data_IF_980324684204
#
_entry.id   IF_980324684204
#
_cell.length_a   1.000
_cell.length_b   1.000
_cell.length_c   1.000
_cell.angle_alpha   90.00
_cell.angle_beta   90.00
_cell.angle_gamma   90.00
#
_symmetry.space_group_name_H-M   'P 1'
#
loop_
_entity.id
_entity.type
_entity.pdbx_description
1 polymer ?
#
# COMPACT_ATOMS: atom_id res chain seq x y z
N UNK A 1 -17.48 41.13 -23.34
CA UNK A 1 -17.90 40.20 -22.22
C UNK A 1 -18.90 38.90 -23.49
N UNK A 2 -19.05 37.91 -22.80
CA UNK A 2 -19.54 36.67 -23.82
C UNK A 2 -21.16 37.11 -24.04
N UNK A 3 -21.71 36.47 -25.33
CA UNK A 3 -23.28 36.81 -25.93
C UNK A 3 -24.09 35.98 -24.43
N UNK A 4 -25.39 36.75 -24.19
CA UNK A 4 -26.43 35.50 -23.95
C UNK A 4 -27.01 34.60 -24.36
N UNK A 5 -25.81 34.26 -25.38
CA UNK A 5 -26.47 32.88 -26.28
C UNK A 5 -25.19 32.01 -26.07
N UNK A 6 -23.99 32.86 -26.14
CA UNK A 6 -23.00 32.05 -25.51
C UNK A 6 -23.00 31.15 -24.27
N UNK A 7 -23.62 31.77 -23.57
CA UNK A 7 -23.49 31.71 -21.87
C UNK A 7 -24.40 30.69 -21.27
N UNK A 8 -25.88 30.38 -22.53
CA UNK A 8 -26.05 29.51 -22.39
C UNK A 8 -26.10 28.01 -23.05
N UNK A 9 -25.31 28.45 -24.18
CA UNK A 9 -24.52 27.16 -24.85
C UNK A 9 -23.48 26.53 -23.88
N UNK A 10 -22.59 27.45 -23.14
CA UNK A 10 -22.05 26.84 -22.17
C UNK A 10 -22.19 26.34 -21.10
N UNK A 11 -23.52 26.84 -20.68
CA UNK A 11 -24.19 26.23 -19.51
C UNK A 11 -24.38 24.61 -20.00
N UNK A 12 -25.37 24.92 -21.30
CA UNK A 12 -25.43 23.37 -21.66
C UNK A 12 -24.92 22.24 -21.85
N UNK A 13 -23.99 22.88 -22.45
CA UNK A 13 -22.83 22.22 -22.66
C UNK A 13 -22.48 21.13 -21.46
N UNK A 14 -22.16 22.10 -20.15
CA UNK A 14 -21.48 21.67 -18.65
C UNK A 14 -22.84 20.66 -18.47
N UNK A 15 -23.98 21.24 -18.73
CA UNK A 15 -25.29 19.96 -18.11
C UNK A 15 -24.75 18.71 -18.70
N UNK A 16 -24.32 18.61 -20.17
CA UNK A 16 -24.44 17.69 -21.18
C UNK A 16 -23.29 17.02 -20.54
N UNK A 17 -22.03 17.59 -19.81
CA UNK A 17 -20.46 16.81 -19.73
C UNK A 17 -20.98 16.85 -18.64
N UNK A 18 -21.65 16.60 -17.64
CA UNK A 18 -22.19 16.46 -16.07
C UNK A 18 -23.19 15.25 -15.63
N UNK A 19 -24.03 15.45 -16.76
CA UNK A 19 -24.84 14.37 -16.94
C UNK A 19 -24.82 12.92 -17.72
N UNK A 20 -24.03 13.35 -19.04
CA UNK A 20 -23.62 12.08 -19.89
C UNK A 20 -22.26 11.82 -19.72
N UNK A 21 -21.00 12.36 -19.48
CA UNK A 21 -19.57 11.85 -19.46
C UNK A 21 -19.23 11.42 -17.72
N UNK A 22 -19.82 12.48 -17.07
CA UNK A 22 -19.30 12.57 -15.45
C UNK A 22 -19.98 11.03 -14.86
N UNK A 23 -20.80 10.90 -15.02
CA UNK A 23 -21.50 9.18 -14.23
C UNK A 23 -21.24 8.10 -15.03
N UNK A 24 -21.00 8.15 -16.16
CA UNK A 24 -20.67 7.07 -17.28
C UNK A 24 -18.35 7.00 -16.53
N UNK A 25 -17.76 7.65 -16.66
CA UNK A 25 -16.81 7.51 -16.30
C UNK A 25 -16.51 7.06 -15.04
N UNK A 26 -17.14 7.82 -13.90
CA UNK A 26 -17.43 7.57 -12.54
C UNK A 26 -17.42 6.05 -12.15
N UNK A 27 -18.54 5.40 -13.42
CA UNK A 27 -19.25 3.76 -13.44
C UNK A 27 -18.21 3.26 -13.95
N UNK A 28 -17.24 3.74 -14.61
CA UNK A 28 -16.07 2.72 -14.91
C UNK A 28 -14.97 2.56 -14.12
N UNK A 29 -14.48 3.48 -13.33
CA UNK A 29 -14.00 3.58 -11.97
C UNK A 29 -14.32 2.99 -11.12
N UNK A 30 -15.65 2.99 -10.83
CA UNK A 30 -16.18 2.83 -9.61
C UNK A 30 -16.41 0.73 -9.70
N UNK A 31 -16.20 0.47 -10.75
CA UNK A 31 -16.36 -1.08 -11.56
C UNK A 31 -15.14 -1.71 -10.86
N UNK A 32 -14.02 -0.93 -11.14
CA UNK A 32 -12.51 -0.98 -11.43
C UNK A 32 -11.48 -0.93 -9.71
N UNK A 33 -12.47 0.30 -9.31
CA UNK A 33 -11.86 0.09 -7.75
C UNK A 33 -11.63 -1.00 -6.77
N UNK A 34 -12.50 -1.73 -7.00
CA UNK A 34 -12.59 -2.55 -5.82
C UNK A 34 -11.66 -3.80 -6.28
N UNK A 35 -11.26 -4.42 -7.42
CA UNK A 35 -10.31 -5.53 -8.03
C UNK A 35 -8.61 -4.31 -8.12
N UNK A 36 -8.62 -3.22 -7.96
CA UNK A 36 -7.02 -2.19 -7.41
C UNK A 36 -7.28 -2.35 -6.09
N UNK A 37 -8.58 -2.01 -5.51
CA UNK A 37 -8.08 -1.91 -4.22
C UNK A 37 -7.95 -3.46 -3.27
N UNK A 38 -8.28 -4.63 -3.79
CA UNK A 38 -7.83 -6.02 -3.55
C UNK A 38 -6.38 -5.90 -4.01
N UNK A 39 -5.73 -5.88 -5.01
CA UNK A 39 -4.10 -5.88 -5.45
C UNK A 39 -3.20 -4.68 -4.61
N UNK A 40 -3.96 -3.86 -4.18
CA UNK A 40 -2.91 -3.03 -3.46
C UNK A 40 -2.81 -3.73 -2.02
N UNK A 41 -3.99 -4.07 -1.22
CA UNK A 41 -4.40 -4.67 -0.38
C UNK A 41 -3.22 -6.09 -0.24
N UNK A 42 -2.86 -6.55 -1.21
CA UNK A 42 -2.05 -8.03 -1.20
C UNK A 42 -0.72 -7.40 -1.52
N UNK A 43 -0.35 -6.60 -1.76
CA UNK A 43 0.66 -6.11 -2.08
C UNK A 43 1.51 -5.76 -0.74
N UNK A 44 0.49 -4.87 -0.47
CA UNK A 44 1.22 -3.91 0.86
C UNK A 44 0.91 -4.81 1.87
N UNK A 45 -0.09 -5.95 1.97
CA UNK A 45 0.62 -6.92 2.82
C UNK A 45 1.42 -8.10 2.86
N UNK A 46 2.52 -8.24 1.59
CA UNK A 46 3.73 -8.66 1.22
C UNK A 46 4.61 -7.88 1.95
N UNK A 47 4.30 -6.32 1.04
CA UNK A 47 5.46 -5.62 1.67
C UNK A 47 5.77 -5.31 3.13
N UNK A 48 4.51 -5.57 4.23
CA UNK A 48 4.98 -5.49 5.09
C UNK A 48 5.14 -6.92 6.17
N UNK A 49 5.12 -8.10 5.34
CA UNK A 49 6.06 -8.80 6.18
C UNK A 49 7.08 -9.02 5.57
N UNK A 50 7.85 -8.89 4.24
CA UNK A 50 9.02 -9.20 3.84
C UNK A 50 10.07 -8.01 4.28
N UNK A 51 9.51 -6.83 4.37
CA UNK A 51 10.08 -5.54 4.09
C UNK A 51 11.29 -5.61 5.80
N UNK A 52 10.62 -5.68 6.88
CA UNK A 52 11.23 -5.84 8.01
C UNK A 52 12.14 -6.96 8.20
N UNK A 53 12.03 -8.14 7.90
CA UNK A 53 12.87 -9.06 7.64
C UNK A 53 14.48 -8.35 6.97
N UNK A 54 13.97 -8.44 5.60
CA UNK A 54 14.91 -8.15 4.63
C UNK A 54 15.79 -7.15 5.07
N UNK A 55 15.25 -5.84 6.12
CA UNK A 55 15.57 -4.91 6.68
C UNK A 55 17.06 -5.03 7.50
N UNK A 56 16.32 -5.96 8.47
CA UNK A 56 17.28 -6.60 9.56
C UNK A 56 18.03 -7.95 8.93
N UNK A 57 18.31 -8.61 7.60
CA UNK A 57 18.83 -9.22 7.10
C UNK A 57 19.74 -8.46 6.15
N UNK A 58 19.35 -7.21 5.03
CA UNK A 58 20.81 -6.46 5.01
C UNK A 58 21.44 -5.96 6.02
N UNK A 59 20.95 -5.17 7.41
CA UNK A 59 21.63 -4.65 8.29
C UNK A 59 22.72 -5.61 8.74
N UNK A 60 22.56 -6.89 9.24
CA UNK A 60 23.30 -7.90 9.87
C UNK A 60 24.24 -8.62 8.56
N UNK A 61 23.66 -8.57 7.34
CA UNK A 61 24.44 -9.20 6.08
C UNK A 61 25.42 -8.27 6.28
N UNK A 62 25.73 -7.21 6.77
CA UNK A 62 26.38 -5.95 6.13
C UNK A 62 27.33 -5.45 7.70
N UNK A 63 27.03 -5.78 8.39
CA UNK A 63 27.76 -5.32 9.55
C UNK A 63 28.13 -6.33 10.71
N UNK A 64 28.21 -7.48 10.23
CA UNK A 64 28.75 -8.71 11.23
C UNK A 64 30.23 -8.44 11.87
N UNK A 65 30.75 -7.86 10.72
CA UNK A 65 32.39 -7.71 11.33
C UNK A 65 32.74 -6.43 12.60
N UNK A 66 31.57 -5.65 12.49
CA UNK A 66 31.67 -4.39 13.26
C UNK A 66 31.20 -4.05 14.53
N UNK A 67 30.33 -4.95 14.76
CA UNK A 67 29.59 -4.59 16.40
C UNK A 67 29.98 -6.22 17.62
N UNK A 68 30.95 -5.54 17.90
CA UNK A 68 31.32 -6.37 19.45
C UNK A 68 30.46 -7.28 20.27
N UNK A 69 29.14 -6.26 20.38
CA UNK A 69 27.83 -6.74 21.30
C UNK A 69 27.13 -8.41 20.48
N UNK A 70 27.99 -8.03 19.15
CA UNK A 70 27.13 -9.59 19.09
C UNK A 70 28.07 -11.18 18.81
N UNK A 71 29.20 -11.00 19.74
CA UNK A 71 30.36 -11.88 19.68
C UNK A 71 30.05 -13.03 21.19
N UNK A 72 29.02 -12.54 21.61
CA UNK A 72 28.18 -13.34 22.71
C UNK A 72 27.80 -14.53 21.77
N UNK A 73 27.86 -15.93 21.98
CA UNK A 73 26.97 -16.87 21.54
C UNK A 73 25.41 -16.57 21.20
N UNK A 74 24.98 -15.51 21.69
CA UNK A 74 23.35 -15.21 21.91
C UNK A 74 23.03 -14.08 20.42
N UNK A 75 23.78 -13.92 20.20
CA UNK A 75 23.40 -12.56 19.49
C UNK A 75 22.77 -12.97 17.84
N UNK A 76 23.42 -14.05 17.55
CA UNK A 76 23.18 -14.38 15.97
C UNK A 76 21.47 -15.07 15.65
N UNK A 77 20.88 -15.88 17.18
CA UNK A 77 20.01 -16.77 17.24
C UNK A 77 18.74 -15.54 17.35
N UNK A 78 19.80 -14.09 18.62
CA UNK A 78 18.53 -13.06 18.68
C UNK A 78 17.77 -12.14 17.64
N UNK A 79 19.03 -12.15 16.56
CA UNK A 79 18.82 -11.34 15.25
C UNK A 79 17.97 -12.50 14.47
N UNK A 80 17.84 -13.40 14.42
CA UNK A 80 16.98 -14.79 13.46
C UNK A 80 16.23 -14.72 14.29
N UNK A 81 15.42 -14.56 15.83
CA UNK A 81 14.20 -14.60 16.91
C UNK A 81 13.58 -13.38 16.01
N UNK A 82 14.32 -12.19 16.00
CA UNK A 82 13.55 -10.75 15.55
C UNK A 82 13.14 -10.94 13.61
N UNK A 83 13.89 -11.65 13.21
CA UNK A 83 13.28 -11.58 12.13
C UNK A 83 12.39 -12.07 12.04
N UNK A 84 12.19 -13.81 12.82
CA UNK A 84 10.75 -14.56 12.90
C UNK A 84 9.91 -13.92 13.53
N UNK A 85 10.13 -13.11 14.62
CA UNK A 85 8.83 -11.95 15.05
C UNK A 85 8.55 -11.15 14.08
N UNK A 86 9.69 -10.29 13.63
CA UNK A 86 8.84 -9.22 12.38
C UNK A 86 7.97 -10.09 11.39
N UNK A 87 8.23 -11.15 10.88
CA UNK A 87 7.26 -11.76 9.88
C UNK A 87 5.81 -12.21 10.24
N UNK A 88 6.26 -12.55 11.68
CA UNK A 88 5.15 -13.11 12.61
C UNK A 88 3.84 -12.11 12.73
N UNK A 89 4.48 -10.96 13.58
CA UNK A 89 3.81 -9.74 13.94
C UNK A 89 2.62 -9.28 13.32
N UNK A 90 2.48 -8.71 11.75
CA UNK A 90 2.28 -7.78 10.41
C UNK A 90 1.23 -9.12 10.45
N UNK A 91 1.67 -10.76 10.36
CA UNK A 91 0.83 -11.69 9.92
C UNK A 91 -0.38 -11.92 10.99
N UNK A 92 -0.25 -11.88 12.60
CA UNK A 92 -1.14 -12.21 13.54
C UNK A 92 -1.99 -11.05 13.97
N UNK A 93 -1.18 -9.44 13.30
CA UNK A 93 -2.05 -8.26 13.50
C UNK A 93 -3.20 -8.27 12.60
N UNK A 94 -2.93 -8.71 10.79
CA UNK A 94 -3.74 -8.52 9.94
C UNK A 94 -4.89 -10.06 9.95
N UNK A 95 -4.23 -10.91 10.47
CA UNK A 95 -4.96 -11.75 10.89
C UNK A 95 -6.83 -11.40 12.41
N UNK A 96 -5.66 -10.93 13.11
CA UNK A 96 -6.81 -10.02 14.14
C UNK A 96 -7.79 -8.76 13.68
N UNK A 97 -7.37 -8.18 12.52
CA UNK A 97 -7.88 -7.22 12.04
C UNK A 97 -9.42 -8.07 10.81
N UNK A 98 -9.35 -9.32 11.04
CA UNK A 98 -10.35 -10.11 10.01
C UNK A 98 -10.20 -9.05 8.43
N UNK A 99 -8.84 -9.17 7.71
CA UNK A 99 -8.96 -9.09 6.84
C UNK A 99 -8.87 -10.14 5.74
N UNK A 100 -8.35 -11.23 6.45
CA UNK A 100 -8.35 -12.32 5.44
C UNK A 100 -9.71 -13.08 5.41
#
# INVERSE_FOLDING_TARGET
MPTREEMQAIELSSRLYKEGIIPRVASSTKLTLPAQNRIVKIVSIAAVVFLPPTLVASIYGMNFELMRELRWAVGYPFAIVLMVISAVLPYVWFKRKGWL
#
